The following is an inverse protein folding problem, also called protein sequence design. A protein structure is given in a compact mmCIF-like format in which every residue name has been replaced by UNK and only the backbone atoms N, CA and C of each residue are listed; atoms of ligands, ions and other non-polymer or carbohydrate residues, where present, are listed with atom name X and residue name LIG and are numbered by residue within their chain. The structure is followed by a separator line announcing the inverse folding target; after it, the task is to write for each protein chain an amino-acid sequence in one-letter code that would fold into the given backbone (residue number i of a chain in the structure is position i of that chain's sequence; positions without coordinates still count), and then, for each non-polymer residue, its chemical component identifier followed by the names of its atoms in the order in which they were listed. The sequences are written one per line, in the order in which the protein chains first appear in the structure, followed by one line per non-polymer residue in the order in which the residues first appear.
data_IF_315331145368
#
_entry.id   IF_315331145368
#
_cell.length_a   1.000
_cell.length_b   1.000
_cell.length_c   1.000
_cell.angle_alpha   90.00
_cell.angle_beta   90.00
_cell.angle_gamma   90.00
#
_symmetry.space_group_name_H-M   'P 1'
#
loop_
_entity.id
_entity.type
_entity.pdbx_description
1 polymer ?
#
# COMPACT_ATOMS: atom_id res chain seq x y z
N UNK A 1 24.75 5.96 2.20
CA UNK A 1 23.84 6.52 3.06
C UNK A 1 22.94 6.47 1.97
N UNK A 2 21.40 6.10 2.17
CA UNK A 2 20.48 5.36 1.23
C UNK A 2 19.39 6.75 1.57
N UNK A 3 19.40 7.15 0.50
CA UNK A 3 18.09 8.46 0.20
C UNK A 3 17.20 7.93 0.04
N UNK A 4 16.10 7.88 0.91
CA UNK A 4 14.84 7.35 1.29
C UNK A 4 14.19 8.41 0.09
N UNK A 5 13.70 8.41 -1.07
CA UNK A 5 13.41 9.34 -1.73
C UNK A 5 11.97 9.80 -1.16
N UNK A 6 11.29 10.70 -0.62
CA UNK A 6 10.14 11.17 -0.06
C UNK A 6 8.89 11.03 -0.94
N UNK A 7 8.07 9.96 -0.87
CA UNK A 7 6.67 10.06 -1.54
C UNK A 7 5.79 11.23 -1.48
N UNK A 8 6.66 12.47 -1.38
CA UNK A 8 6.23 13.83 -1.41
C UNK A 8 6.29 14.39 -3.24
N UNK A 9 7.30 13.32 -3.70
CA UNK A 9 7.72 13.90 -4.98
C UNK A 9 6.87 13.69 -6.04
N UNK A 10 5.63 12.33 -5.76
CA UNK A 10 4.79 11.96 -6.50
C UNK A 10 3.56 12.59 -6.17
N UNK A 11 3.15 13.26 -5.26
CA UNK A 11 1.84 14.00 -5.02
C UNK A 11 2.07 15.82 -5.52
N UNK A 12 3.56 15.92 -5.34
CA UNK A 12 3.81 17.07 -6.43
C UNK A 12 3.93 17.36 -7.53
N UNK A 13 4.16 15.87 -8.45
CA UNK A 13 4.01 15.98 -9.74
C UNK A 13 2.47 15.65 -10.15
N UNK A 14 1.66 15.20 -9.43
CA UNK A 14 0.43 15.10 -9.85
C UNK A 14 -0.28 15.96 -9.80
N UNK A 15 0.18 17.35 -9.05
CA UNK A 15 -0.27 18.36 -8.60
C UNK A 15 0.22 19.44 -9.91
N UNK A 16 1.18 19.16 -9.96
CA UNK A 16 1.79 20.25 -11.56
C UNK A 16 0.94 19.54 -12.94
N UNK A 17 0.63 18.19 -13.31
CA UNK A 17 -0.11 17.38 -13.95
C UNK A 17 -1.48 17.93 -14.28
N UNK A 18 -2.13 18.08 -12.77
CA UNK A 18 -3.35 18.66 -12.44
C UNK A 18 -3.64 20.11 -12.98
N UNK A 19 -3.05 20.82 -12.61
CA UNK A 19 -2.45 22.19 -13.34
C UNK A 19 -2.50 22.42 -14.61
N UNK A 20 -1.40 21.49 -15.48
CA UNK A 20 -1.43 22.08 -16.56
C UNK A 20 -2.91 21.49 -17.49
N UNK A 21 -3.62 20.61 -16.90
CA UNK A 21 -5.01 19.58 -17.58
C UNK A 21 -6.00 20.73 -17.49
N UNK A 22 -5.52 21.63 -16.33
CA UNK A 22 -7.00 21.96 -15.47
C UNK A 22 -7.10 23.22 -16.56
N UNK A 23 -6.12 23.61 -16.79
CA UNK A 23 -6.16 25.12 -18.08
C UNK A 23 -6.80 24.56 -19.60
N UNK A 24 -6.85 23.45 -19.88
CA UNK A 24 -7.27 22.82 -20.81
C UNK A 24 -8.74 22.38 -20.79
N UNK A 25 -9.15 22.44 -19.63
CA UNK A 25 -10.63 22.15 -19.28
C UNK A 25 -11.44 23.32 -19.13
N UNK A 26 -11.44 24.43 -19.53
CA UNK A 26 -12.59 25.75 -19.20
C UNK A 26 -13.43 25.47 -19.26
N UNK A 27 -14.17 24.87 -20.13
CA UNK A 27 -15.14 24.90 -21.12
C UNK A 27 -15.64 23.48 -21.00
N UNK A 28 -17.22 23.69 -20.43
CA UNK A 28 -18.30 22.51 -20.68
C UNK A 28 -17.94 20.74 -20.07
N UNK A 29 -18.99 20.81 -18.91
CA UNK A 29 -18.88 19.39 -18.63
C UNK A 29 -17.56 17.65 -18.24
N UNK A 30 -17.11 18.16 -19.08
CA UNK A 30 -15.74 17.26 -18.77
C UNK A 30 -15.25 17.02 -17.97
N UNK A 31 -14.93 18.86 -16.81
CA UNK A 31 -14.34 18.51 -16.10
C UNK A 31 -14.70 18.06 -15.07
N UNK A 32 -16.38 18.46 -14.90
CA UNK A 32 -17.07 17.11 -13.99
C UNK A 32 -17.17 15.87 -13.90
N UNK A 33 -16.60 15.33 -15.03
CA UNK A 33 -16.60 13.90 -15.65
C UNK A 33 -15.48 13.32 -14.63
N UNK A 34 -14.19 14.29 -15.10
CA UNK A 34 -12.71 13.65 -14.60
C UNK A 34 -12.76 14.07 -13.27
N UNK A 35 -13.30 14.88 -12.35
CA UNK A 35 -13.10 15.29 -11.20
C UNK A 35 -14.16 14.27 -10.51
N UNK A 36 -15.21 13.73 -10.54
CA UNK A 36 -16.10 12.76 -9.77
C UNK A 36 -15.10 11.73 -10.27
N UNK A 37 -14.78 11.22 -11.53
CA UNK A 37 -14.20 10.08 -11.80
C UNK A 37 -12.60 9.91 -10.98
N UNK A 38 -12.26 10.37 -10.58
CA UNK A 38 -10.98 10.91 -9.65
C UNK A 38 -11.48 10.30 -8.29
N UNK A 39 -12.17 11.38 -8.18
CA UNK A 39 -13.31 11.29 -6.90
C UNK A 39 -13.60 10.08 -5.84
N UNK A 40 -14.20 9.31 -7.03
CA UNK A 40 -14.43 8.12 -7.04
C UNK A 40 -13.73 7.21 -7.04
N UNK A 41 -12.35 7.29 -7.36
CA UNK A 41 -11.28 6.13 -7.50
C UNK A 41 -10.49 6.42 -5.91
N UNK A 42 -10.51 7.25 -5.39
CA UNK A 42 -9.59 7.79 -4.27
C UNK A 42 -10.08 6.60 -3.33
N UNK A 43 -11.26 6.19 -2.64
CA UNK A 43 -11.28 5.56 -1.92
C UNK A 43 -10.36 4.14 -2.30
N UNK A 44 -10.83 3.57 -2.98
CA UNK A 44 -10.01 2.17 -4.02
C UNK A 44 -8.54 2.37 -3.75
N UNK A 45 -7.84 3.63 -4.17
CA UNK A 45 -6.53 3.59 -3.95
C UNK A 45 -6.29 4.21 -2.83
N UNK A 46 -6.82 4.31 -1.97
CA UNK A 46 -6.84 4.47 -0.32
C UNK A 46 -6.40 3.16 -0.03
N UNK A 47 -7.65 2.57 -0.28
CA UNK A 47 -7.53 0.88 0.90
C UNK A 47 -6.10 0.03 0.29
N UNK A 48 -6.12 0.17 -1.13
CA UNK A 48 -5.23 -0.94 -2.22
C UNK A 48 -4.12 -0.72 -1.17
N UNK A 49 -3.54 0.71 -1.08
CA UNK A 49 -2.42 1.09 -0.56
C UNK A 49 -2.00 0.78 1.11
N UNK A 50 -3.03 0.79 1.80
CA UNK A 50 -2.95 0.52 3.17
C UNK A 50 -2.56 -0.93 3.22
N UNK A 51 -3.72 -1.88 2.22
CA UNK A 51 -3.18 -3.32 2.30
C UNK A 51 -1.78 -3.87 2.01
N UNK A 52 -1.43 -2.65 0.96
CA UNK A 52 0.15 -3.27 0.74
C UNK A 52 0.78 -2.81 1.61
N UNK A 53 0.63 -1.75 2.01
CA UNK A 53 1.55 -1.31 3.23
C UNK A 53 1.77 -2.26 4.54
N UNK A 54 0.20 -2.62 4.77
CA UNK A 54 0.51 -4.03 6.12
C UNK A 54 0.88 -4.74 5.75
N UNK A 55 0.83 -5.71 4.53
CA UNK A 55 1.66 -6.88 4.06
C UNK A 55 3.14 -6.24 3.80
N UNK A 56 3.76 -5.49 3.31
CA UNK A 56 4.62 -5.31 3.00
C UNK A 56 5.73 -5.81 4.50
N UNK A 57 4.90 -4.61 5.72
CA UNK A 57 5.55 -4.43 6.79
C UNK A 57 5.82 -5.54 7.41
N UNK A 58 4.36 -6.82 7.95
CA UNK A 58 5.13 -7.77 8.06
C UNK A 58 5.57 -9.40 7.56
N UNK A 59 5.52 -9.09 6.23
CA UNK A 59 6.72 -9.39 5.05
C UNK A 59 8.36 -9.45 5.79
N UNK A 60 8.61 -8.04 5.87
CA UNK A 60 9.70 -7.39 6.35
C UNK A 60 9.98 -7.56 7.87
N UNK A 61 9.26 -8.66 8.90
CA UNK A 61 9.16 -8.82 10.14
C UNK A 61 8.80 -7.88 11.00
N UNK A 62 8.24 -6.93 10.42
CA UNK A 62 7.66 -6.04 11.42
C UNK A 62 6.32 -6.19 12.49
N UNK A 63 6.76 -6.12 14.02
CA UNK A 63 5.91 -6.76 14.80
C UNK A 63 4.56 -6.47 14.64
N UNK A 64 3.36 -7.06 14.96
CA UNK A 64 1.83 -7.05 14.05
C UNK A 64 1.43 -5.33 15.05
N UNK A 65 1.73 -5.74 16.38
CA UNK A 65 1.23 -4.29 17.45
C UNK A 65 1.96 -3.06 16.68
N UNK A 66 2.93 -3.17 16.28
CA UNK A 66 3.44 -1.95 15.42
C UNK A 66 2.87 -1.18 14.19
N UNK A 67 2.68 -2.38 13.90
CA UNK A 67 1.93 -2.45 12.45
C UNK A 67 0.44 -2.21 12.43
N UNK A 68 -0.33 -2.24 13.55
CA UNK A 68 -1.51 -2.16 14.01
C UNK A 68 -1.44 -0.24 14.66
N UNK A 69 -0.62 -0.09 15.15
CA UNK A 69 -0.41 1.09 15.71
C UNK A 69 -0.02 2.18 14.23
N UNK A 70 0.78 1.89 13.55
CA UNK A 70 0.86 2.56 12.31
C UNK A 70 -0.46 2.96 11.07
N UNK A 71 -0.98 1.67 11.34
CA UNK A 71 -2.28 1.66 10.47
C UNK A 71 -3.46 2.52 11.31
N UNK A 72 -3.50 2.44 12.73
CA UNK A 72 -4.68 3.70 13.82
C UNK A 72 -5.35 3.06 13.66
N UNK A 73 -5.19 1.61 14.04
CA UNK A 73 -6.03 0.82 14.52
C UNK A 73 -6.24 0.58 16.16
N UNK A 74 -7.75 0.25 16.46
CA UNK A 74 -7.54 0.78 17.85
C UNK A 74 -7.96 -1.22 18.52
N UNK A 75 -8.01 -1.73 17.31
CA UNK A 75 -8.02 -3.21 17.71
C UNK A 75 -7.18 -4.10 16.94
N UNK A 76 -5.98 -4.87 17.30
CA UNK A 76 -5.03 -5.74 16.94
C UNK A 76 -5.85 -6.51 15.91
N UNK A 77 -6.63 -7.19 16.23
CA UNK A 77 -7.92 -8.53 15.17
C UNK A 77 -8.27 -7.83 13.99
N UNK A 78 -8.21 -6.66 13.57
CA UNK A 78 -8.17 -6.40 12.26
C UNK A 78 -7.14 -6.40 11.50
N UNK A 79 -5.86 -5.97 12.13
CA UNK A 79 -4.50 -6.22 11.32
C UNK A 79 -4.32 -7.95 11.55
N UNK A 80 -4.55 -8.70 12.17
CA UNK A 80 -4.21 -10.00 12.00
C UNK A 80 -4.68 -11.16 10.71
N UNK A 81 -5.66 -10.24 9.91
CA UNK A 81 -5.84 -10.68 8.70
C UNK A 81 -5.06 -10.29 7.69
N UNK A 82 -3.72 -9.94 8.20
CA UNK A 82 -2.68 -9.64 7.21
C UNK A 82 -1.80 -10.64 7.73
N UNK A 83 -1.46 -10.89 8.77
CA UNK A 83 -0.26 -11.76 8.98
C UNK A 83 -0.91 -13.81 8.67
N UNK A 84 -1.74 -13.54 8.49
CA UNK A 84 -2.32 -15.24 7.81
C UNK A 84 -1.85 -14.72 6.07
N UNK A 85 -1.68 -14.17 5.51
CA UNK A 85 -1.19 -13.66 4.12
C UNK A 85 -0.03 -13.89 4.03
N UNK A 86 0.68 -13.30 4.83
CA UNK A 86 2.16 -13.61 5.32
C UNK A 86 2.40 -14.59 5.88
N UNK A 87 2.33 -15.36 6.74
CA UNK A 87 2.38 -16.70 7.00
C UNK A 87 2.44 -17.39 5.59
N UNK A 88 1.57 -17.64 5.37
CA UNK A 88 1.31 -18.70 4.13
C UNK A 88 2.19 -18.80 3.31
N UNK A 89 2.52 -17.35 2.98
CA UNK A 89 3.85 -17.62 2.32
C UNK A 89 5.09 -17.76 2.51
N UNK A 90 5.25 -17.49 3.73
CA UNK A 90 6.21 -17.60 4.40
C UNK A 90 6.55 -19.62 4.11
N UNK A 91 5.68 -20.37 4.33
CA UNK A 91 5.68 -21.95 4.49
C UNK A 91 5.87 -22.40 3.49
N UNK A 92 5.17 -21.83 2.01
CA UNK A 92 5.24 -22.08 0.87
C UNK A 92 7.05 -21.55 0.72
N UNK A 93 7.48 -20.25 1.06
CA UNK A 93 8.87 -20.65 0.43
C UNK A 93 9.72 -21.17 1.24
N UNK A 94 9.37 -21.93 2.60
CA UNK A 94 10.49 -22.32 3.27
C UNK A 94 10.17 -24.10 2.11
N UNK A 95 9.41 -24.74 1.89
CA UNK A 95 9.10 -25.89 1.26
C UNK A 95 9.81 -25.67 0.15
N UNK A 96 10.33 -25.26 -0.71
CA UNK A 96 10.99 -25.08 -1.51
C UNK A 96 12.52 -25.05 -1.45
N UNK A 97 12.93 -25.10 -0.11
CA UNK A 97 14.24 -24.90 0.34
C UNK A 97 14.12 -26.78 0.84
N UNK A 98 14.58 -27.60 -0.18
CA UNK A 98 14.76 -28.75 0.27
C UNK A 98 16.39 -29.09 1.47
N UNK A 99 16.44 -28.68 2.74
CA UNK A 99 17.21 -28.87 3.77
C UNK A 99 17.42 -30.69 3.98
N UNK A 100 17.87 -31.18 2.93
CA UNK A 100 18.77 -32.80 3.67
C UNK A 100 19.91 -32.55 4.80
N UNK A 101 18.74 -32.19 6.07
CA UNK A 101 19.32 -32.00 6.94
C UNK A 101 19.82 -34.02 6.94
N UNK A 102 20.97 -34.46 7.60
CA UNK A 102 20.85 -35.80 8.08
C UNK A 102 20.21 -35.73 10.17
N UNK A 103 19.28 -36.06 9.98
CA UNK A 103 18.74 -36.37 11.50
C UNK A 103 20.35 -37.49 12.21
N UNK A 104 20.58 -37.06 13.11
CA UNK A 104 21.52 -37.32 13.78
C UNK A 104 20.46 -38.90 14.65
#
# INVERSE_FOLDING_TARGET
MVTEQPQYSVVVCIFHILQNTEIQLISNDLRLIFTYSLLLASPCIFHCFRHSYATLQLAGGTDIYTVSKMLGHTNVRTTQVYAKVVDAKKEEATKTIKLDLPYC
#
